data_IF_931355775588
#
_entry.id   IF_931355775588
#
_cell.length_a   1.000
_cell.length_b   1.000
_cell.length_c   1.000
_cell.angle_alpha   90.00
_cell.angle_beta   90.00
_cell.angle_gamma   90.00
#
_symmetry.space_group_name_H-M   'P 1'
#
loop_
_entity.id
_entity.type
_entity.pdbx_description
1 polymer ?
#
# COMPACT_ATOMS: atom_id res chain seq x y z
N UNK A 1 -1.23 10.28 -29.61
CA UNK A 1 -0.16 10.58 -27.87
C UNK A 1 -1.23 11.05 -27.06
N UNK A 2 -1.81 12.30 -27.06
CA UNK A 2 -3.37 12.70 -26.02
C UNK A 2 -3.57 11.45 -25.43
N UNK A 3 -4.19 10.44 -26.48
CA UNK A 3 -5.09 9.66 -25.35
C UNK A 3 -4.27 9.05 -24.15
N UNK A 4 -3.00 8.34 -24.73
CA UNK A 4 -2.40 7.86 -23.85
C UNK A 4 -1.65 8.53 -22.45
N UNK A 5 -1.47 9.73 -22.76
CA UNK A 5 -0.88 10.66 -21.22
C UNK A 5 -2.74 10.62 -20.20
N UNK A 6 -3.67 10.60 -21.10
CA UNK A 6 -4.80 10.60 -20.66
C UNK A 6 -5.11 9.42 -19.62
N UNK A 7 -5.17 8.28 -20.04
CA UNK A 7 -5.01 7.13 -19.55
C UNK A 7 -4.35 6.95 -18.56
N UNK A 8 -2.92 7.25 -18.70
CA UNK A 8 -1.59 7.20 -17.96
C UNK A 8 -2.17 7.98 -16.43
N UNK A 9 -2.83 9.76 -16.37
CA UNK A 9 -3.15 10.46 -15.07
C UNK A 9 -4.64 9.78 -14.94
N UNK A 10 -5.25 9.21 -15.47
CA UNK A 10 -6.47 8.47 -14.64
C UNK A 10 -6.34 7.50 -13.75
N UNK A 11 -5.02 6.51 -14.70
CA UNK A 11 -4.79 5.23 -13.93
C UNK A 11 -4.10 6.05 -12.83
N UNK A 12 -2.90 6.45 -12.70
CA UNK A 12 -2.90 7.49 -11.41
C UNK A 12 -3.54 7.78 -10.46
N UNK A 13 -4.60 8.74 -11.08
CA UNK A 13 -5.81 9.21 -9.94
C UNK A 13 -6.07 7.98 -9.48
N UNK A 14 -6.87 6.88 -10.09
CA UNK A 14 -7.19 5.55 -9.52
C UNK A 14 -6.38 5.05 -8.67
N UNK A 15 -5.15 5.04 -8.92
CA UNK A 15 -4.03 4.68 -7.45
C UNK A 15 -3.98 5.13 -6.40
N UNK A 16 -4.06 6.48 -7.04
CA UNK A 16 -3.62 7.57 -5.64
C UNK A 16 -5.04 7.52 -4.91
N UNK A 17 -5.88 7.27 -4.96
CA UNK A 17 -7.74 6.98 -4.31
C UNK A 17 -7.73 5.30 -3.36
N UNK A 18 -7.21 5.12 -4.52
CA UNK A 18 -6.68 2.93 -3.74
C UNK A 18 -5.68 3.23 -2.62
N UNK A 19 -4.63 3.89 -3.22
CA UNK A 19 -3.90 3.98 -1.61
C UNK A 19 -4.44 4.69 -0.30
N UNK A 20 -4.59 6.03 -0.32
CA UNK A 20 -5.36 6.97 -0.20
C UNK A 20 -6.63 6.40 1.02
N UNK A 21 -7.41 5.28 0.08
CA UNK A 21 -8.18 3.90 0.88
C UNK A 21 -7.66 3.10 2.12
N UNK A 22 -6.18 2.68 0.67
CA UNK A 22 -5.64 1.79 1.91
C UNK A 22 -5.09 2.19 3.37
N UNK A 23 -4.75 3.77 3.10
CA UNK A 23 -4.58 4.11 4.58
C UNK A 23 -5.63 4.49 5.32
N UNK A 24 -7.10 4.79 5.12
CA UNK A 24 -8.23 5.08 5.86
C UNK A 24 -8.33 3.47 6.72
N UNK A 25 -8.31 2.18 5.77
CA UNK A 25 -8.83 0.89 6.34
C UNK A 25 -7.77 1.04 7.08
N UNK A 26 -6.41 1.25 7.47
CA UNK A 26 -4.79 1.04 7.91
C UNK A 26 -5.09 1.85 9.41
N UNK A 27 -5.50 3.28 8.71
CA UNK A 27 -5.81 3.87 10.40
C UNK A 27 -7.13 3.48 11.09
N UNK A 28 -8.31 2.70 10.41
CA UNK A 28 -9.21 2.46 11.09
C UNK A 28 -8.86 0.93 11.67
N UNK A 29 -7.83 0.02 11.36
CA UNK A 29 -7.55 -1.02 11.88
C UNK A 29 -6.54 -0.93 13.40
N UNK A 30 -5.54 -0.31 12.79
CA UNK A 30 -4.76 0.06 14.07
C UNK A 30 -5.43 0.72 15.19
N UNK A 31 -6.85 1.82 15.21
CA UNK A 31 -6.95 2.49 16.01
C UNK A 31 -5.91 3.83 16.27
N UNK A 32 -6.18 5.02 17.34
CA UNK A 32 -5.79 6.07 17.36
C UNK A 32 -4.54 5.74 18.14
N UNK A 33 -3.59 7.30 17.78
CA UNK A 33 -2.46 7.08 18.78
C UNK A 33 -2.51 7.31 20.06
N UNK A 34 -2.40 6.20 20.98
CA UNK A 34 -1.94 6.46 22.21
C UNK A 34 -0.72 7.41 23.06
N UNK A 35 -0.88 8.30 23.09
CA UNK A 35 0.62 8.62 23.81
C UNK A 35 0.45 8.52 25.11
N UNK A 36 1.47 7.88 25.70
CA UNK A 36 1.92 7.47 26.84
C UNK A 36 2.03 8.84 27.29
N UNK A 37 1.74 9.04 28.65
CA UNK A 37 2.38 10.07 29.40
C UNK A 37 3.62 9.77 29.75
N UNK A 38 4.72 10.21 29.92
CA UNK A 38 6.31 10.07 30.84
C UNK A 38 5.40 10.33 32.10
N UNK A 39 5.26 9.17 32.89
CA UNK A 39 5.06 9.29 34.93
C UNK A 39 5.94 10.07 34.75
N UNK A 40 5.41 11.40 35.51
CA UNK A 40 6.21 12.19 35.86
C UNK A 40 7.03 11.81 37.16
N UNK A 41 8.23 11.66 37.31
CA UNK A 41 9.09 11.21 38.66
C UNK A 41 8.37 11.99 39.92
N UNK A 42 7.12 11.88 40.32
CA UNK A 42 6.77 12.57 41.49
C UNK A 42 6.80 11.08 42.11
N UNK A 43 7.99 11.46 43.23
CA UNK A 43 7.98 10.05 43.80
C UNK A 43 7.65 10.60 45.45
N UNK A 44 6.65 11.28 45.84
CA UNK A 44 5.90 11.61 46.80
C UNK A 44 4.12 12.00 46.54
N UNK A 45 3.44 11.31 45.54
CA UNK A 45 2.63 11.44 45.73
C UNK A 45 2.09 9.79 45.96
N UNK A 46 1.47 9.53 47.09
CA UNK A 46 0.71 8.39 47.49
C UNK A 46 -0.72 8.11 46.99
N UNK A 47 -1.06 8.77 46.02
CA UNK A 47 -2.14 8.33 45.12
C UNK A 47 -2.08 7.22 43.81
N UNK A 48 -2.64 6.67 43.82
CA UNK A 48 -2.85 5.36 42.87
C UNK A 48 -1.99 6.02 41.50
N UNK A 49 -1.62 6.23 41.12
CA UNK A 49 -1.27 6.33 39.27
C UNK A 49 -2.27 5.85 38.37
N UNK A 50 -3.15 6.03 38.19
CA UNK A 50 -3.98 5.65 37.32
C UNK A 50 -3.68 6.65 36.01
N UNK A 51 -3.34 5.58 35.33
CA UNK A 51 -2.34 6.02 33.54
C UNK A 51 -3.33 6.48 32.75
N UNK A 52 -3.97 8.05 32.66
CA UNK A 52 -4.87 8.41 31.94
C UNK A 52 -4.36 8.45 30.80
N UNK A 53 -5.10 7.44 29.53
CA UNK A 53 -4.80 7.61 28.47
C UNK A 53 -5.26 8.58 27.65
N UNK A 54 -3.88 9.81 27.05
CA UNK A 54 -4.50 10.91 26.57
C UNK A 54 -4.67 10.40 24.85
N UNK A 55 -5.95 10.16 24.46
CA UNK A 55 -6.52 10.20 23.39
C UNK A 55 -5.47 11.37 22.74
N UNK A 56 -5.15 11.05 21.92
CA UNK A 56 -4.61 11.71 20.43
C UNK A 56 -5.26 12.29 19.37
N UNK A 57 -6.77 12.34 19.19
CA UNK A 57 -7.46 12.25 18.07
C UNK A 57 -6.52 12.20 16.42
N UNK A 58 -4.95 12.55 16.62
CA UNK A 58 -4.76 12.27 15.15
C UNK A 58 -4.10 10.81 14.99
N UNK A 59 -4.37 10.31 13.62
CA UNK A 59 -4.19 9.24 13.01
C UNK A 59 -3.02 8.64 13.05
N UNK A 60 -2.73 7.04 13.34
CA UNK A 60 -1.65 6.59 13.26
C UNK A 60 -0.71 6.59 12.03
N UNK A 61 -1.26 6.72 11.38
CA UNK A 61 -0.36 6.92 10.05
C UNK A 61 -1.23 8.11 9.39
N UNK A 62 0.04 9.48 9.28
CA UNK A 62 -0.34 10.36 8.32
C UNK A 62 -1.41 10.24 6.99
N UNK A 63 -2.43 10.78 6.73
CA UNK A 63 -2.72 10.78 5.58
C UNK A 63 -1.97 11.55 4.61
N UNK A 64 -1.50 10.91 3.25
CA UNK A 64 -0.96 11.33 2.15
C UNK A 64 -2.23 12.43 1.52
N UNK A 65 -1.14 13.45 0.96
CA UNK A 65 -1.99 14.64 0.50
C UNK A 65 -1.93 13.77 -0.96
N UNK A 66 -2.99 14.54 -1.86
CA UNK A 66 -3.57 13.30 -2.71
C UNK A 66 -2.40 13.74 -3.93
N UNK A 67 -1.53 14.66 -4.07
CA UNK A 67 -0.38 14.86 -5.37
C UNK A 67 0.97 14.20 -4.39
N UNK A 68 1.09 13.87 -2.87
CA UNK A 68 2.17 13.14 -2.58
C UNK A 68 1.53 11.30 -2.84
N UNK A 69 -0.01 11.12 -3.08
CA UNK A 69 -0.41 9.97 -3.00
C UNK A 69 0.37 9.53 -4.63
N UNK A 70 0.26 10.45 -5.38
CA UNK A 70 0.53 10.32 -7.03
C UNK A 70 1.58 9.90 -7.19
N UNK A 71 2.67 10.64 -6.72
CA UNK A 71 4.23 10.07 -6.34
C UNK A 71 4.55 9.09 -6.26
N UNK A 72 4.32 8.93 -4.78
CA UNK A 72 4.19 7.48 -4.24
C UNK A 72 3.89 6.57 -5.62
N UNK A 73 2.81 6.51 -6.02
CA UNK A 73 2.32 5.46 -6.77
C UNK A 73 2.97 5.25 -8.06
N UNK A 74 3.70 6.47 -8.35
CA UNK A 74 4.35 6.59 -9.94
C UNK A 74 5.77 6.05 -9.76
N UNK A 75 6.21 6.48 -8.87
CA UNK A 75 7.55 5.82 -7.91
C UNK A 75 7.57 4.47 -7.76
N UNK A 76 6.57 3.91 -7.25
CA UNK A 76 6.34 2.39 -7.15
C UNK A 76 6.18 2.11 -8.47
N UNK A 77 5.34 2.20 -9.37
CA UNK A 77 5.32 1.75 -10.71
C UNK A 77 6.63 1.79 -11.59
N UNK A 78 7.55 2.93 -10.96
CA UNK A 78 8.38 2.77 -11.67
C UNK A 78 9.24 1.88 -11.19
N UNK A 79 9.76 1.92 -10.42
CA UNK A 79 10.21 0.38 -9.35
C UNK A 79 10.26 -0.53 -9.99
N UNK A 80 8.90 -0.96 -9.92
CA UNK A 80 8.53 -2.23 -10.90
C UNK A 80 8.27 -2.51 -12.13
N UNK A 81 8.60 -1.36 -13.08
CA UNK A 81 8.96 -1.57 -14.04
C UNK A 81 10.27 -1.79 -14.45
N UNK A 82 11.01 -1.38 -13.41
CA UNK A 82 12.77 -1.40 -13.86
C UNK A 82 12.62 -2.81 -13.38
N UNK A 83 11.82 -3.26 -12.15
CA UNK A 83 12.22 -4.48 -11.77
C UNK A 83 11.49 -5.84 -12.18
N UNK A 84 10.59 -5.27 -13.49
CA UNK A 84 10.04 -6.09 -14.70
C UNK A 84 10.78 -6.52 -15.75
N UNK A 85 11.59 -5.10 -16.11
CA UNK A 85 12.71 -5.12 -17.00
C UNK A 85 13.66 -5.84 -16.90
N UNK A 86 14.36 -5.41 -15.60
CA UNK A 86 15.58 -6.52 -15.22
C UNK A 86 15.39 -8.27 -15.29
N UNK A 87 14.09 -8.36 -14.94
CA UNK A 87 13.50 -9.59 -15.02
C UNK A 87 13.47 -10.14 -16.29
N UNK A 88 12.80 -9.61 -17.10
CA UNK A 88 12.51 -10.20 -18.77
C UNK A 88 13.91 -9.67 -19.20
N UNK A 89 14.86 -9.48 -19.59
CA UNK A 89 16.54 -9.32 -19.40
C UNK A 89 17.03 -10.47 -18.96
N UNK A 90 17.33 -10.92 -17.93
CA UNK A 90 17.52 -11.80 -17.17
C UNK A 90 17.03 -13.12 -17.37
N UNK A 91 15.50 -13.35 -17.88
CA UNK A 91 14.75 -14.22 -17.73
C UNK A 91 14.17 -14.69 -19.63
N UNK A 92 15.21 -13.78 -20.40
CA UNK A 92 14.87 -14.20 -21.60
C UNK A 92 15.87 -15.81 -22.27
N UNK A 93 15.54 -16.46 -21.34
CA UNK A 93 16.08 -18.02 -21.11
C UNK A 93 14.70 -18.97 -21.64
N UNK A 94 14.38 -20.08 -21.56
CA UNK A 94 13.67 -21.06 -22.09
C UNK A 94 12.73 -21.64 -20.88
N UNK A 95 12.11 -19.82 -20.31
CA UNK A 95 10.77 -20.04 -19.30
C UNK A 95 9.79 -19.98 -20.56
N UNK A 96 9.18 -21.06 -20.87
CA UNK A 96 7.72 -21.45 -21.74
C UNK A 96 7.20 -20.78 -20.83
N UNK A 97 6.68 -19.58 -20.70
CA UNK A 97 5.88 -18.14 -20.06
C UNK A 97 3.96 -18.76 -20.44
N UNK A 98 4.26 -19.62 -21.60
CA UNK A 98 3.06 -20.67 -22.22
C UNK A 98 2.13 -21.30 -21.40
N UNK A 99 3.11 -22.05 -20.36
CA UNK A 99 2.49 -22.82 -19.32
C UNK A 99 1.84 -21.73 -18.00
N UNK A 100 0.22 -22.26 -17.69
CA UNK A 100 -0.04 -21.74 -16.50
C UNK A 100 0.46 -21.84 -15.30
N UNK A 101 1.46 -22.58 -14.97
CA UNK A 101 2.16 -22.67 -13.41
C UNK A 101 3.34 -21.70 -13.59
N UNK A 102 3.78 -21.42 -14.43
CA UNK A 102 4.84 -20.77 -14.82
C UNK A 102 4.55 -19.00 -14.65
N UNK A 103 3.32 -19.12 -15.48
CA UNK A 103 2.76 -17.36 -15.28
C UNK A 103 2.37 -17.32 -14.05
N UNK A 104 1.38 -18.08 -12.82
CA UNK A 104 1.03 -17.91 -11.82
C UNK A 104 2.31 -17.43 -11.44
N UNK A 105 3.57 -18.30 -11.26
CA UNK A 105 4.45 -18.26 -10.36
C UNK A 105 5.13 -16.64 -10.53
N UNK A 106 5.75 -16.20 -11.66
CA UNK A 106 6.14 -15.33 -12.17
C UNK A 106 4.77 -13.89 -11.74
N UNK A 107 3.63 -14.40 -12.11
CA UNK A 107 2.45 -13.17 -11.25
C UNK A 107 2.59 -12.81 -9.65
N UNK A 108 3.11 -14.49 -9.10
CA UNK A 108 3.08 -13.96 -8.00
C UNK A 108 4.64 -13.99 -7.00
N UNK A 109 5.62 -13.86 -7.80
CA UNK A 109 7.24 -13.27 -7.66
C UNK A 109 6.80 -12.07 -7.70
N UNK A 110 6.11 -11.28 -8.97
CA UNK A 110 6.08 -9.78 -9.08
C UNK A 110 5.05 -9.21 -7.94
N UNK A 111 4.00 -9.90 -7.33
CA UNK A 111 3.13 -9.35 -6.56
C UNK A 111 3.41 -9.22 -5.24
N UNK A 112 4.72 -9.77 -4.98
CA UNK A 112 5.18 -10.15 -3.61
C UNK A 112 6.81 -8.98 -3.87
N UNK A 113 7.23 -8.70 -5.06
CA UNK A 113 8.11 -7.58 -5.29
C UNK A 113 7.72 -6.56 -5.04
N UNK A 114 6.21 -5.94 -5.82
CA UNK A 114 5.56 -5.37 -5.53
C UNK A 114 4.94 -4.68 -4.46
N UNK A 115 5.13 -5.52 -3.75
CA UNK A 115 4.74 -5.53 -2.24
C UNK A 115 5.69 -4.91 -0.88
N UNK A 116 6.85 -5.80 -1.73
CA UNK A 116 8.03 -4.98 -0.71
C UNK A 116 8.48 -3.50 -1.00
N UNK A 117 8.44 -3.21 -2.99
CA UNK A 117 8.67 -2.00 -3.52
C UNK A 117 7.63 -0.88 -2.45
N UNK A 118 6.46 -1.23 -2.82
CA UNK A 118 5.04 -0.15 -1.96
C UNK A 118 5.31 -0.09 -0.75
N UNK A 119 5.69 -1.20 0.44
CA UNK A 119 6.29 -0.62 1.46
C UNK A 119 7.31 -0.26 1.64
N UNK A 120 8.51 -0.22 1.11
CA UNK A 120 9.90 0.61 0.96
C UNK A 120 9.31 1.76 0.51
N UNK A 121 8.73 2.25 -0.08
CA UNK A 121 8.34 3.68 -0.48
C UNK A 121 7.70 4.37 0.75
N UNK A 122 6.82 3.59 0.78
CA UNK A 122 5.77 4.04 2.48
C UNK A 122 6.48 4.67 3.32
N UNK A 123 6.94 3.29 3.58
CA UNK A 123 8.34 3.66 4.74
C UNK A 123 9.34 4.77 4.99
N UNK A 124 9.77 5.09 3.50
CA UNK A 124 10.55 6.17 3.00
C UNK A 124 9.71 7.45 3.05
N UNK A 125 8.71 7.51 3.01
CA UNK A 125 8.19 8.53 2.33
C UNK A 125 6.59 9.44 2.98
N UNK A 126 6.03 8.39 4.04
CA UNK A 126 6.02 8.76 5.27
C UNK A 126 6.58 8.58 6.70
N UNK A 127 6.30 9.09 7.62
CA UNK A 127 6.70 9.10 8.64
C UNK A 127 5.84 8.14 9.65
N UNK A 128 6.44 7.16 9.45
CA UNK A 128 5.36 5.75 9.77
C UNK A 128 6.39 4.51 9.82
N UNK A 129 6.05 3.53 10.64
CA UNK A 129 6.88 2.51 11.20
C UNK A 129 7.05 0.94 10.18
N UNK A 130 7.79 0.33 9.77
CA UNK A 130 6.99 -0.49 8.48
C UNK A 130 6.66 -1.47 9.03
N UNK A 131 6.24 -1.72 10.33
CA UNK A 131 5.05 -2.30 10.35
C UNK A 131 3.43 -1.67 9.78
N UNK A 132 3.29 -0.55 10.56
CA UNK A 132 1.87 0.34 9.84
C UNK A 132 2.46 0.53 8.46
N UNK A 133 3.43 0.67 7.22
CA UNK A 133 3.60 0.70 5.89
C UNK A 133 2.87 -0.47 5.46
N UNK A 134 3.21 -1.96 6.25
CA UNK A 134 3.37 -2.98 5.66
C UNK A 134 1.54 -3.31 5.78
N UNK A 135 0.99 -2.84 6.88
CA UNK A 135 -0.69 -3.03 6.75
C UNK A 135 -1.00 -2.15 5.88
N UNK A 136 -0.80 -0.94 5.67
CA UNK A 136 -0.93 0.24 4.76
C UNK A 136 -1.32 -0.62 2.96
N UNK A 137 -0.20 -1.24 2.46
CA UNK A 137 0.23 -2.07 1.55
C UNK A 137 -0.52 -3.49 1.56
N UNK A 138 -0.98 -4.07 2.59
CA UNK A 138 -1.81 -5.12 2.60
C UNK A 138 -3.22 -4.52 1.93
N UNK A 139 -3.63 -3.86 2.69
CA UNK A 139 -5.03 -3.29 2.48
C UNK A 139 -4.95 -2.62 1.56
N UNK A 140 -4.19 -1.71 0.35
CA UNK A 140 -3.69 -1.62 -0.89
C UNK A 140 -4.25 -2.93 -1.94
N UNK A 141 -3.47 -3.68 -1.72
CA UNK A 141 -3.29 -5.09 -2.29
C UNK A 141 -4.89 -5.97 -2.22
N UNK A 142 -5.43 -5.76 -1.16
CA UNK A 142 -6.50 -6.44 -0.94
C UNK A 142 -7.87 -5.42 -2.00
N UNK A 143 -7.78 -4.40 -1.98
CA UNK A 143 -8.59 -3.45 -2.56
C UNK A 143 -8.48 -3.68 -4.01
N UNK A 144 -6.80 -3.62 -4.54
CA UNK A 144 -7.12 -4.21 -5.98
C UNK A 144 -7.15 -5.53 -6.25
N UNK A 145 -7.08 -6.32 -5.67
CA UNK A 145 -7.49 -7.81 -5.74
C UNK A 145 -9.32 -7.79 -6.01
N UNK A 146 -9.91 -6.85 -4.80
CA UNK A 146 -11.37 -6.90 -5.13
C UNK A 146 -11.69 -6.08 -5.94
N UNK A 147 -11.43 -4.80 -6.57
CA UNK A 147 -12.04 -4.29 -7.50
C UNK A 147 -11.58 -5.62 -8.98
N UNK A 148 -10.35 -6.24 -9.21
CA UNK A 148 -10.03 -6.76 -10.29
C UNK A 148 -11.26 -8.23 -9.92
N UNK A 149 -11.32 -8.69 -9.35
CA UNK A 149 -12.21 -10.05 -8.89
C UNK A 149 -13.89 -9.33 -9.26
N UNK A 150 -14.25 -8.12 -9.04
CA UNK A 150 -15.65 -7.30 -9.11
C UNK A 150 -15.99 -7.38 -10.47
N UNK A 151 -14.68 -6.59 -11.54
CA UNK A 151 -14.61 -6.10 -12.88
C UNK A 151 -14.63 -7.55 -13.90
N UNK A 152 -13.65 -8.41 -13.36
CA UNK A 152 -13.40 -9.58 -13.91
C UNK A 152 -15.38 -10.28 -14.03
N UNK A 153 -15.67 -10.43 -12.63
CA UNK A 153 -17.29 -10.98 -12.76
C UNK A 153 -18.14 -10.34 -13.44
N UNK A 154 -18.14 -9.08 -13.48
CA UNK A 154 -19.06 -7.98 -14.30
C UNK A 154 -18.93 -8.37 -15.82
N UNK A 155 -17.48 -8.53 -16.14
CA UNK A 155 -17.68 -8.95 -17.24
C UNK A 155 -18.26 -10.28 -18.00
N UNK A 156 -17.65 -11.19 -16.91
CA UNK A 156 -18.32 -12.88 -16.93
C UNK A 156 -19.81 -12.43 -17.23
N UNK A 157 -20.98 -11.80 -16.54
CA UNK A 157 -22.08 -12.03 -16.23
C UNK A 157 -22.72 -11.00 -17.35
N UNK A 158 -21.60 -10.25 -18.28
CA UNK A 158 -22.40 -9.76 -19.55
C UNK A 158 -22.17 -10.48 -20.58
N UNK A 159 -21.13 -11.22 -20.79
CA UNK A 159 -20.68 -12.12 -21.74
C UNK A 159 -21.62 -13.50 -21.91
N UNK A 160 -22.21 -13.81 -20.73
CA UNK A 160 -22.94 -14.72 -20.38
C UNK A 160 -24.76 -14.22 -20.49
#
# INVERSE_FOLDING_TARGET
MVCWLGALLLTLFVASAVLRGGVALANRAIGTEKVETVIGWDWDSEEEDDLIPVESDKPAIPEPSFSKAIVIVFLAALVNTVIAFLLSVRLDGPLNLEEWPVQVAAYMVGAAGGFVVLLGILAAMLPTTPKRAALVTLFVYLIVVAMVTLVYGLIYLILK
#
